data_IF_441695631026
#
_entry.id   IF_441695631026
#
_cell.length_a   1.000
_cell.length_b   1.000
_cell.length_c   1.000
_cell.angle_alpha   90.00
_cell.angle_beta   90.00
_cell.angle_gamma   90.00
#
_symmetry.space_group_name_H-M   'P 1'
#
loop_
_entity.id
_entity.type
_entity.pdbx_description
1 polymer ?
#
# COMPACT_ATOMS: atom_id res chain seq x y z
N UNK A 1 -27.41 40.36 24.75
CA UNK A 1 -26.30 40.04 23.97
C UNK A 1 -25.79 38.87 24.50
N UNK A 2 -26.36 37.95 24.45
CA UNK A 2 -26.40 36.14 24.89
C UNK A 2 -25.65 35.59 23.99
N UNK A 3 -24.01 35.07 24.70
CA UNK A 3 -23.09 34.35 23.72
C UNK A 3 -23.73 32.59 23.53
N UNK A 4 -24.16 31.86 22.43
CA UNK A 4 -24.77 30.72 22.28
C UNK A 4 -22.94 30.22 22.49
N UNK A 5 -23.21 29.17 23.26
CA UNK A 5 -21.73 28.05 23.13
C UNK A 5 -22.40 26.97 22.75
N UNK A 6 -21.67 26.68 21.99
CA UNK A 6 -21.80 25.27 20.65
C UNK A 6 -21.15 24.17 21.77
N UNK A 7 -21.07 23.81 22.61
CA UNK A 7 -20.78 22.18 23.08
C UNK A 7 -20.72 21.05 21.80
N UNK A 8 -19.60 20.70 21.55
CA UNK A 8 -19.52 19.42 20.40
C UNK A 8 -19.43 18.40 21.61
N UNK A 9 -20.83 17.48 20.93
CA UNK A 9 -20.33 16.00 21.29
C UNK A 9 -18.61 15.88 21.58
N UNK A 10 -18.12 15.14 22.64
CA UNK A 10 -17.01 14.60 23.18
C UNK A 10 -17.06 13.36 22.59
N UNK A 11 -16.01 12.90 21.70
CA UNK A 11 -15.94 12.10 20.60
C UNK A 11 -15.57 10.83 22.33
N UNK A 12 -16.18 9.68 23.04
CA UNK A 12 -16.15 8.51 23.62
C UNK A 12 -14.45 8.11 23.26
N UNK A 13 -13.47 8.23 23.98
CA UNK A 13 -12.46 7.53 23.96
C UNK A 13 -12.73 6.18 24.57
N UNK A 14 -11.78 5.11 23.68
CA UNK A 14 -12.16 3.80 23.77
C UNK A 14 -11.35 3.21 25.56
N UNK A 15 -10.75 4.14 26.37
CA UNK A 15 -10.71 3.89 27.59
C UNK A 15 -11.71 3.87 29.08
N UNK A 16 -12.82 4.26 28.04
CA UNK A 16 -13.93 4.38 29.32
C UNK A 16 -14.38 3.14 29.22
N UNK A 17 -14.16 1.98 28.28
CA UNK A 17 -14.78 0.72 28.78
C UNK A 17 -14.26 -0.58 30.28
N UNK A 18 -14.71 -1.31 31.15
CA UNK A 18 -13.63 -1.53 32.29
C UNK A 18 -13.29 -2.71 31.45
N UNK A 19 -12.19 -3.24 32.21
CA UNK A 19 -11.62 -4.57 31.82
C UNK A 19 -12.30 -5.78 32.71
N UNK A 20 -13.05 -6.28 31.45
CA UNK A 20 -13.61 -7.62 32.01
C UNK A 20 -12.80 -8.47 31.04
N UNK A 21 -11.55 -8.77 32.02
CA UNK A 21 -10.90 -9.57 31.00
C UNK A 21 -11.02 -10.95 32.53
N UNK A 22 -11.51 -11.96 32.62
CA UNK A 22 -11.13 -12.77 33.15
C UNK A 22 -12.67 -14.28 32.96
N UNK A 23 -11.90 -15.09 32.48
CA UNK A 23 -13.31 -16.22 32.61
C UNK A 23 -13.99 -16.88 31.39
N UNK A 24 -13.07 -16.71 30.25
CA UNK A 24 -13.29 -17.38 28.93
C UNK A 24 -12.38 -17.98 28.01
N UNK A 25 -11.80 -19.14 28.96
CA UNK A 25 -10.44 -20.71 28.60
C UNK A 25 -11.41 -21.64 28.30
N UNK A 26 -12.60 -21.95 28.50
CA UNK A 26 -13.45 -23.34 28.45
C UNK A 26 -14.32 -23.39 27.41
N UNK A 27 -13.68 -23.72 26.54
CA UNK A 27 -14.30 -24.67 25.97
C UNK A 27 -14.28 -24.70 24.21
N UNK A 28 -13.19 -25.55 23.49
CA UNK A 28 -12.75 -25.32 22.32
C UNK A 28 -14.06 -25.88 21.07
N UNK A 29 -13.93 -24.43 20.98
CA UNK A 29 -14.72 -23.89 19.17
C UNK A 29 -14.40 -23.06 18.40
N UNK A 30 -13.38 -22.62 17.88
CA UNK A 30 -13.32 -21.46 17.20
C UNK A 30 -13.58 -20.26 17.43
N UNK A 31 -12.18 -19.62 18.10
CA UNK A 31 -12.07 -17.99 17.96
C UNK A 31 -10.48 -18.24 17.88
N UNK A 32 -10.51 -18.08 16.47
CA UNK A 32 -9.08 -17.87 16.00
C UNK A 32 -9.19 -16.79 16.01
N UNK A 33 -8.53 -16.03 17.03
CA UNK A 33 -8.21 -14.32 16.94
C UNK A 33 -8.32 -13.90 16.02
N UNK A 34 -9.43 -13.13 16.00
CA UNK A 34 -9.70 -11.33 15.59
C UNK A 34 -8.84 -11.01 16.20
N UNK A 35 -7.09 -11.30 15.22
CA UNK A 35 -6.58 -9.92 15.63
C UNK A 35 -6.64 -8.84 14.89
N UNK A 36 -7.35 -8.04 15.38
CA UNK A 36 -8.10 -6.64 15.25
C UNK A 36 -6.97 -5.78 14.18
N UNK A 37 -6.87 -6.42 12.86
CA UNK A 37 -6.67 -5.50 11.63
C UNK A 37 -6.94 -4.11 11.82
N UNK A 38 -6.75 -3.22 11.58
CA UNK A 38 -7.15 -2.26 10.98
C UNK A 38 -8.11 -1.60 10.13
N UNK A 39 -8.18 -2.55 9.08
CA UNK A 39 -9.19 -3.17 8.09
C UNK A 39 -9.32 -4.43 7.95
N UNK A 40 -11.04 -4.79 7.96
CA UNK A 40 -11.16 -6.39 7.79
C UNK A 40 -10.51 -7.07 6.32
N UNK A 41 -10.76 -6.01 5.51
CA UNK A 41 -10.21 -6.63 4.02
C UNK A 41 -9.49 -5.51 3.61
N UNK A 42 -7.94 -6.31 3.35
CA UNK A 42 -7.48 -5.09 2.11
C UNK A 42 -7.76 -5.96 0.50
N UNK A 43 -7.63 -4.77 -0.32
CA UNK A 43 -7.99 -5.03 -1.57
C UNK A 43 -6.57 -4.13 -2.53
N UNK A 44 -5.80 -5.29 -3.13
CA UNK A 44 -5.13 -4.34 -3.89
C UNK A 44 -5.39 -4.83 -5.35
N UNK A 45 -5.06 -3.47 -6.13
CA UNK A 45 -5.20 -3.69 -7.43
C UNK A 45 -3.90 -3.08 -8.34
N UNK A 46 -3.75 -4.05 -8.56
CA UNK A 46 -2.37 -3.88 -9.72
C UNK A 46 -2.32 -2.42 -10.58
N UNK A 47 -1.73 -1.82 -10.25
CA UNK A 47 -1.51 -0.39 -11.01
C UNK A 47 -0.26 0.28 -10.96
N UNK A 48 0.80 -0.59 -10.77
CA UNK A 48 2.21 -0.25 -11.45
C UNK A 48 2.83 -1.34 -11.73
N UNK A 49 3.49 -0.94 -12.64
CA UNK A 49 4.49 -1.92 -13.99
C UNK A 49 4.51 -1.65 -15.60
N UNK A 50 5.19 -1.60 -16.39
CA UNK A 50 5.41 -1.52 -17.48
C UNK A 50 4.23 -2.41 -18.56
N UNK A 51 3.41 -2.89 -18.15
CA UNK A 51 2.61 -3.75 -18.85
C UNK A 51 1.05 -3.20 -18.06
N UNK A 52 0.91 -2.66 -17.22
CA UNK A 52 -0.52 -2.22 -16.76
C UNK A 52 -1.62 -1.53 -17.29
N UNK A 53 -0.88 -0.93 -17.83
CA UNK A 53 -1.75 0.35 -18.57
C UNK A 53 -2.49 -0.35 -20.00
N UNK A 54 -1.34 -1.36 -20.50
CA UNK A 54 -2.00 -2.10 -21.65
C UNK A 54 -3.33 -3.44 -21.55
N UNK A 55 -3.74 -3.10 -20.43
CA UNK A 55 -4.30 -4.25 -19.87
C UNK A 55 -5.80 -3.95 -19.25
N UNK A 56 -5.92 -2.78 -19.72
CA UNK A 56 -7.37 -1.70 -19.28
C UNK A 56 -6.84 -0.58 -18.39
N UNK A 57 -7.86 -0.24 -17.61
CA UNK A 57 -7.63 0.95 -17.14
C UNK A 57 -8.10 0.69 -15.48
N UNK A 58 -6.39 0.33 -14.69
CA UNK A 58 -6.55 -0.10 -13.38
C UNK A 58 -7.04 1.13 -12.33
N UNK A 59 -6.48 2.22 -12.89
CA UNK A 59 -6.76 3.57 -12.14
C UNK A 59 -8.28 3.74 -12.10
N UNK A 60 -9.03 3.96 -12.70
CA UNK A 60 -10.93 3.87 -12.87
C UNK A 60 -10.83 2.82 -12.45
N UNK A 61 -10.54 1.35 -12.01
CA UNK A 61 -10.89 0.55 -11.55
C UNK A 61 -11.07 0.96 -9.80
N UNK A 62 -10.21 1.20 -9.37
CA UNK A 62 -9.58 1.81 -8.21
C UNK A 62 -10.64 2.62 -7.62
N UNK A 63 -11.04 3.86 -8.88
CA UNK A 63 -11.89 4.64 -8.26
C UNK A 63 -13.24 4.27 -8.07
N UNK A 64 -13.51 3.26 -9.20
CA UNK A 64 -14.90 2.69 -9.24
C UNK A 64 -15.24 1.83 -7.96
N UNK A 65 -14.05 0.99 -7.64
CA UNK A 65 -14.02 0.20 -6.43
C UNK A 65 -13.90 0.97 -5.09
N UNK A 66 -13.31 2.18 -4.80
CA UNK A 66 -13.43 3.31 -3.79
C UNK A 66 -14.51 3.79 -3.52
N UNK A 67 -15.46 4.62 -4.85
CA UNK A 67 -16.59 5.02 -4.39
C UNK A 67 -18.01 4.34 -4.21
N UNK A 68 -18.17 2.61 -4.76
CA UNK A 68 -18.53 1.66 -4.35
C UNK A 68 -18.65 1.80 -2.91
N UNK A 69 -17.32 1.26 -2.49
CA UNK A 69 -17.45 0.77 -0.65
C UNK A 69 -17.23 2.36 -0.27
N UNK A 70 -17.27 3.55 -0.46
CA UNK A 70 -17.24 4.93 0.19
C UNK A 70 -19.30 4.41 0.53
N UNK A 71 -20.16 4.72 -0.96
CA UNK A 71 -21.54 4.75 -0.77
C UNK A 71 -22.24 3.55 0.03
N UNK A 72 -21.85 2.56 0.25
CA UNK A 72 -22.07 1.48 0.95
C UNK A 72 -21.30 1.51 2.79
N UNK A 73 -20.85 2.76 3.16
CA UNK A 73 -20.42 3.31 4.33
C UNK A 73 -18.99 2.11 4.44
N UNK A 74 -18.73 1.72 4.02
CA UNK A 74 -17.10 0.24 4.40
C UNK A 74 -16.15 1.12 4.59
N UNK A 75 -16.21 2.31 3.98
CA UNK A 75 -14.27 2.36 4.27
C UNK A 75 -13.01 2.35 5.14
N UNK A 76 -14.00 2.75 5.96
CA UNK A 76 -13.40 2.40 7.68
C UNK A 76 -13.11 0.86 7.90
N UNK A 77 -13.67 -0.40 7.18
CA UNK A 77 -13.79 -1.46 7.11
C UNK A 77 -12.60 -2.40 5.70
N UNK A 78 -13.52 -1.87 4.27
CA UNK A 78 -12.60 -2.31 3.26
C UNK A 78 -11.61 -1.35 2.95
N UNK A 79 -10.32 -1.59 2.77
CA UNK A 79 -9.11 -0.87 2.25
C UNK A 79 -8.54 -1.47 0.66
N UNK A 80 -9.22 -0.34 -0.24
CA UNK A 80 -8.73 -0.33 -1.62
C UNK A 80 -7.57 0.34 -1.63
N UNK A 81 -6.45 -0.81 -2.26
CA UNK A 81 -4.97 0.20 -2.66
C UNK A 81 -4.24 -0.43 -3.90
N UNK A 82 -4.02 0.96 -3.84
CA UNK A 82 -3.19 0.82 -5.22
C UNK A 82 -2.22 -0.34 -4.94
N UNK A 83 -1.49 -1.12 -6.11
CA UNK A 83 -0.64 -1.84 -6.04
C UNK A 83 0.80 -1.86 -6.14
N UNK A 84 2.23 -2.30 -6.00
CA UNK A 84 3.43 -2.31 -7.08
C UNK A 84 2.94 -3.91 -7.55
N UNK A 85 3.88 -4.28 -9.18
CA UNK A 85 3.61 -5.27 -10.09
C UNK A 85 3.56 -6.35 -8.82
N UNK A 86 2.38 -7.15 -9.16
CA UNK A 86 2.10 -8.56 -8.81
C UNK A 86 2.46 -9.47 -8.99
N UNK A 87 3.70 -9.67 -9.80
CA UNK A 87 4.11 -10.50 -11.00
C UNK A 87 3.32 -11.63 -11.86
N UNK A 88 2.14 -11.00 -12.34
CA UNK A 88 0.66 -11.93 -12.96
C UNK A 88 0.49 -10.98 -14.30
N UNK A 89 1.98 -10.13 -15.21
CA UNK A 89 1.31 -9.83 -16.63
C UNK A 89 1.02 -10.40 -17.14
N UNK A 90 0.46 -9.99 -18.42
CA UNK A 90 -0.86 -10.76 -19.30
C UNK A 90 -1.53 -11.68 -18.85
N UNK A 91 -2.35 -11.25 -17.41
CA UNK A 91 -3.78 -11.65 -16.94
C UNK A 91 -4.09 -10.30 -16.68
N UNK A 92 -3.55 -8.82 -16.39
CA UNK A 92 -4.41 -8.00 -15.93
C UNK A 92 -5.72 -7.16 -16.30
N UNK A 93 -6.46 -6.57 -15.75
CA UNK A 93 -5.91 -6.34 -14.70
C UNK A 93 -6.50 -7.29 -13.51
N UNK A 94 -5.22 -6.94 -12.61
CA UNK A 94 -5.13 -8.15 -11.15
C UNK A 94 -5.77 -7.49 -10.67
N UNK A 95 -6.32 -8.21 -9.31
CA UNK A 95 -6.94 -7.69 -8.09
C UNK A 95 -6.50 -8.93 -6.97
N UNK A 96 -6.41 -8.78 -6.09
CA UNK A 96 -5.96 -9.59 -4.63
C UNK A 96 -6.98 -9.06 -3.62
N UNK A 97 -7.45 -10.04 -3.16
CA UNK A 97 -8.33 -9.58 -1.48
C UNK A 97 -7.61 -10.39 -0.47
N UNK A 98 -7.29 -9.75 0.83
CA UNK A 98 -6.93 -10.59 1.82
C UNK A 98 -8.18 -10.02 2.75
N UNK A 99 -8.03 -11.08 3.66
CA UNK A 99 -7.57 -12.37 4.36
C UNK A 99 -7.54 -13.43 3.28
N UNK A 100 -8.59 -13.74 2.24
CA UNK A 100 -8.86 -14.96 1.86
C UNK A 100 -7.98 -15.23 0.69
N UNK A 101 -6.90 -14.24 0.08
CA UNK A 101 -6.37 -14.87 -0.64
C UNK A 101 -6.54 -14.94 -2.40
N UNK A 102 -7.69 -14.45 -2.62
CA UNK A 102 -8.15 -15.05 -3.69
C UNK A 102 -8.00 -13.87 -4.47
N UNK A 103 -7.51 -14.50 -5.77
CA UNK A 103 -6.95 -13.45 -6.81
C UNK A 103 -8.18 -13.75 -7.84
N UNK A 104 -8.23 -11.78 -9.20
CA UNK A 104 -8.64 -11.83 -10.19
C UNK A 104 -7.91 -11.27 -10.95
N UNK A 105 -8.28 -11.78 -12.29
CA UNK A 105 -7.44 -11.32 -13.24
C UNK A 105 -8.83 -10.93 -14.51
N UNK A 106 -8.57 -9.89 -15.20
CA UNK A 106 -9.21 -9.16 -16.49
C UNK A 106 -10.20 -8.22 -15.79
N UNK A 107 -9.97 -8.21 -15.11
CA UNK A 107 -11.16 -7.26 -13.98
C UNK A 107 -11.47 -5.84 -14.75
N UNK A 108 -12.14 -5.41 -15.27
CA UNK A 108 -12.79 -4.07 -15.79
C UNK A 108 -13.28 -3.23 -14.51
N UNK A 109 -13.35 -2.09 -14.70
CA UNK A 109 -14.14 -0.73 -14.28
C UNK A 109 -15.59 -1.36 -13.45
N UNK A 110 -16.38 -2.02 -15.14
CA UNK A 110 -17.79 -1.95 -14.63
C UNK A 110 -17.75 -3.54 -14.14
N UNK A 111 -16.97 -3.96 -13.52
CA UNK A 111 -16.92 -5.03 -12.64
C UNK A 111 -16.88 -4.61 -10.92
N UNK A 112 -16.57 -3.43 -10.75
CA UNK A 112 -16.57 -3.22 -9.59
C UNK A 112 -17.18 -3.19 -8.66
N UNK A 113 -18.50 -3.00 -9.09
CA UNK A 113 -20.00 -3.26 -8.27
C UNK A 113 -20.37 -4.44 -8.14
N UNK A 114 -20.18 -5.47 -9.09
CA UNK A 114 -20.14 -6.97 -8.66
C UNK A 114 -19.05 -7.88 -8.03
N UNK A 115 -17.62 -7.08 -7.78
CA UNK A 115 -17.19 -7.66 -7.28
C UNK A 115 -16.98 -6.56 -5.39
N UNK A 116 -17.74 -5.81 -5.42
CA UNK A 116 -17.78 -5.62 -4.35
C UNK A 116 -18.53 -6.04 -3.41
N UNK A 117 -19.65 -5.76 -4.22
CA UNK A 117 -20.96 -6.62 -3.84
C UNK A 117 -21.07 -8.12 -3.06
N UNK A 118 -20.54 -8.80 -4.41
CA UNK A 118 -20.57 -10.11 -4.20
C UNK A 118 -19.43 -10.99 -3.11
N UNK A 119 -18.24 -10.24 -3.06
CA UNK A 119 -17.07 -10.77 -2.84
C UNK A 119 -16.55 -10.53 -1.41
N UNK A 120 -16.78 -8.67 -1.18
CA UNK A 120 -16.45 -7.83 -0.40
C UNK A 120 -17.45 -7.78 0.85
N UNK A 121 -18.18 -7.65 0.14
CA UNK A 121 -19.65 -7.65 1.26
C UNK A 121 -20.18 -9.16 1.32
N UNK A 122 -20.74 -9.86 0.02
CA UNK A 122 -21.23 -11.05 0.30
C UNK A 122 -20.46 -12.35 0.69
N UNK A 123 -19.00 -11.97 0.84
CA UNK A 123 -18.21 -13.50 1.13
C UNK A 123 -18.50 -14.56 0.04
N UNK A 124 -18.76 -13.88 -1.34
CA UNK A 124 -18.81 -14.96 -2.18
C UNK A 124 -17.95 -14.51 -3.23
N UNK A 125 -16.53 -15.28 -4.02
CA UNK A 125 -15.79 -15.19 -5.01
C UNK A 125 -16.77 -14.87 -6.28
N UNK A 126 -16.49 -13.92 -7.01
CA UNK A 126 -17.12 -13.83 -8.56
C UNK A 126 -16.28 -14.57 -9.38
N UNK A 127 -16.28 -15.74 -9.62
CA UNK A 127 -15.87 -16.97 -10.05
C UNK A 127 -15.60 -17.15 -11.59
N UNK A 128 -16.23 -16.01 -12.44
CA UNK A 128 -16.20 -15.66 -13.82
C UNK A 128 -15.05 -14.77 -13.90
N UNK A 129 -14.12 -14.18 -12.17
CA UNK A 129 -13.30 -13.29 -12.58
C UNK A 129 -12.15 -14.29 -12.05
N UNK A 130 -12.24 -15.81 -11.40
CA UNK A 130 -11.60 -16.04 -10.67
C UNK A 130 -10.18 -16.11 -11.23
N UNK A 131 -8.78 -16.00 -10.62
CA UNK A 131 -7.48 -16.43 -11.29
C UNK A 131 -7.16 -17.63 -10.21
N UNK A 132 -6.35 -18.71 -10.60
CA UNK A 132 -5.78 -19.55 -10.61
C UNK A 132 -4.37 -19.93 -10.92
N UNK A 133 -3.37 -20.12 -10.50
CA UNK A 133 -1.86 -20.37 -10.84
C UNK A 133 -1.93 -20.83 -9.65
N UNK A 134 -0.45 -21.60 -10.18
CA UNK A 134 0.95 -22.10 -9.53
C UNK A 134 1.74 -20.41 -8.24
N UNK A 135 1.99 -20.78 -7.31
CA UNK A 135 2.48 -19.84 -6.82
C UNK A 135 4.01 -18.67 -7.36
N UNK A 136 4.13 -18.12 -7.19
CA UNK A 136 5.34 -17.14 -8.04
C UNK A 136 4.75 -16.59 -9.32
N UNK A 137 5.86 -15.99 -10.71
CA UNK A 137 5.92 -15.51 -11.29
C UNK A 137 5.50 -16.02 -12.83
N UNK A 138 4.09 -16.02 -12.71
CA UNK A 138 3.24 -16.35 -13.89
C UNK A 138 2.78 -15.07 -15.05
N UNK A 139 3.97 -14.42 -15.34
CA UNK A 139 4.00 -13.44 -16.32
C UNK A 139 3.90 -14.46 -17.61
N UNK A 140 3.05 -13.90 -18.87
CA UNK A 140 2.67 -14.25 -19.79
C UNK A 140 3.37 -12.99 -20.76
N UNK A 141 4.42 -12.39 -20.79
CA UNK A 141 4.72 -11.25 -21.36
C UNK A 141 4.89 -11.48 -23.18
N UNK A 142 4.89 -13.13 -23.52
CA UNK A 142 4.63 -13.38 -24.82
C UNK A 142 3.30 -12.73 -25.75
N UNK A 143 1.75 -12.58 -24.59
CA UNK A 143 0.66 -12.18 -24.90
C UNK A 143 1.12 -10.76 -25.49
N UNK A 144 1.53 -10.20 -25.06
CA UNK A 144 1.76 -8.72 -25.74
C UNK A 144 2.37 -8.75 -26.98
N UNK A 145 1.56 -7.60 -28.08
CA UNK A 145 2.88 -7.03 -29.09
C UNK A 145 4.39 -6.76 -28.42
N UNK A 146 4.77 -7.00 -29.84
CA UNK A 146 6.54 -6.69 -29.66
C UNK A 146 6.70 -4.91 -29.58
N UNK A 147 5.86 -3.90 -30.10
CA UNK A 147 6.01 -2.74 -29.38
C UNK A 147 6.06 -2.63 -28.32
N UNK A 148 5.13 -3.31 -26.99
CA UNK A 148 4.33 -3.11 -26.00
C UNK A 148 5.83 -3.93 -24.89
N UNK A 149 6.15 -5.18 -25.24
CA UNK A 149 7.67 -5.71 -24.73
C UNK A 149 8.95 -4.67 -25.01
N UNK A 150 8.84 -3.86 -25.94
CA UNK A 150 10.12 -3.07 -26.06
C UNK A 150 9.99 -1.84 -25.57
N UNK A 151 8.20 -1.17 -25.07
CA UNK A 151 8.67 -0.07 -24.25
C UNK A 151 8.96 -0.25 -22.76
N UNK A 152 8.78 -1.98 -22.42
CA UNK A 152 9.29 -2.27 -20.60
C UNK A 152 10.82 -1.73 -20.84
N UNK A 153 11.71 -2.24 -21.99
CA UNK A 153 12.75 -1.87 -21.69
C UNK A 153 13.33 -0.50 -21.80
N UNK A 154 12.82 0.13 -22.24
CA UNK A 154 12.92 1.63 -22.63
C UNK A 154 12.44 2.42 -20.80
N UNK A 155 11.64 1.77 -20.18
CA UNK A 155 11.42 2.38 -19.16
C UNK A 155 11.95 1.73 -18.08
N UNK A 156 13.14 0.68 -17.93
CA UNK A 156 14.03 0.08 -17.63
C UNK A 156 15.11 0.74 -17.49
N UNK A 157 15.72 1.07 -18.93
CA UNK A 157 16.92 2.18 -19.32
C UNK A 157 16.67 3.59 -18.28
N UNK A 158 15.03 3.98 -18.19
CA UNK A 158 15.17 5.32 -17.72
C UNK A 158 15.13 4.98 -16.01
N UNK A 159 14.45 4.01 -15.70
CA UNK A 159 14.91 3.28 -13.99
C UNK A 159 16.63 3.49 -13.94
N UNK A 160 16.75 2.91 -14.48
CA UNK A 160 18.31 2.99 -14.13
C UNK A 160 19.16 4.76 -13.88
N UNK A 161 18.91 5.32 -15.50
CA UNK A 161 19.39 6.60 -15.33
C UNK A 161 19.12 7.40 -14.23
N UNK A 162 17.65 7.50 -13.63
CA UNK A 162 17.20 8.15 -13.02
C UNK A 162 18.31 7.45 -11.37
N UNK A 163 18.16 6.58 -11.18
CA UNK A 163 19.25 5.60 -10.14
C UNK A 163 20.15 6.23 -9.96
N UNK A 164 20.88 6.07 -11.24
CA UNK A 164 22.56 6.91 -11.41
C UNK A 164 22.61 8.08 -10.80
N UNK A 165 21.60 9.08 -11.40
CA UNK A 165 21.57 10.23 -11.25
C UNK A 165 20.94 10.59 -9.40
N UNK A 166 20.32 9.93 -9.09
CA UNK A 166 19.89 10.05 -7.26
C UNK A 166 21.25 9.56 -6.88
N UNK A 167 21.87 8.71 -7.21
CA UNK A 167 22.93 8.20 -6.22
C UNK A 167 24.26 9.37 -6.20
N UNK A 168 24.48 9.90 -7.64
CA UNK A 168 25.61 10.83 -7.73
C UNK A 168 25.25 12.09 -7.01
N UNK A 169 23.54 11.99 -6.84
CA UNK A 169 23.00 13.92 -5.87
C UNK A 169 23.61 13.07 -4.79
N UNK A 170 23.22 12.00 -4.43
CA UNK A 170 23.88 11.63 -3.09
C UNK A 170 25.12 11.39 -2.48
N UNK A 171 25.82 11.21 -3.34
CA UNK A 171 27.13 11.07 -2.49
C UNK A 171 28.27 12.42 -2.86
N UNK A 172 27.24 13.38 -3.45
CA UNK A 172 27.95 15.07 -3.55
C UNK A 172 27.41 15.03 -2.69
N UNK A 173 26.39 15.22 -1.99
CA UNK A 173 25.81 15.54 -0.78
C UNK A 173 26.50 15.13 0.30
N UNK A 174 26.72 14.08 0.33
CA UNK A 174 27.43 13.31 1.74
C UNK A 174 29.05 13.67 1.68
N UNK A 175 29.88 13.93 0.65
CA UNK A 175 31.21 14.47 0.34
C UNK A 175 31.15 15.90 0.96
N UNK A 176 29.78 16.87 0.20
CA UNK A 176 29.87 18.33 1.03
C UNK A 176 30.01 18.14 2.65
N UNK A 177 28.94 17.61 3.15
CA UNK A 177 28.92 17.62 4.45
C UNK A 177 30.29 16.85 5.25
N UNK A 178 31.49 16.63 4.86
CA UNK A 178 32.69 15.92 5.08
C UNK A 178 33.09 16.93 4.96
N UNK A 179 33.35 17.83 4.24
CA UNK A 179 33.71 18.92 4.42
C UNK A 179 33.46 20.16 5.20
N UNK A 180 32.69 20.12 5.72
CA UNK A 180 32.13 21.23 6.61
C UNK A 180 32.08 21.08 8.15
N UNK A 181 32.97 19.91 8.10
CA UNK A 181 33.24 19.14 9.63
C UNK A 181 34.30 19.99 10.16
N UNK A 182 34.50 21.51 10.85
CA UNK A 182 35.22 22.18 11.40
C UNK A 182 36.60 21.15 12.24
N UNK A 183 37.74 21.53 11.63
CA UNK A 183 38.65 20.84 13.15
C UNK A 183 38.46 21.17 14.59
N UNK A 184 38.99 20.73 15.46
CA UNK A 184 38.55 21.22 16.40
C UNK A 184 39.25 22.37 17.15
N UNK A 185 38.95 23.51 17.60
CA UNK A 185 39.58 24.07 18.64
C UNK A 185 40.97 23.88 18.74
N UNK A 186 42.40 24.37 18.77
CA UNK A 186 43.23 24.23 19.16
C UNK A 186 43.17 24.33 20.93
N UNK A 187 44.04 23.02 21.71
CA UNK A 187 43.68 23.65 23.04
C UNK A 187 44.89 24.32 23.13
N UNK A 188 44.35 25.39 23.25
CA UNK A 188 45.30 26.65 24.07
C UNK A 188 46.49 26.60 25.00
N UNK A 189 47.76 26.51 24.79
CA UNK A 189 49.09 25.91 25.70
C UNK A 189 48.83 27.28 26.97
N UNK A 190 48.78 26.88 27.83
CA UNK A 190 48.82 27.10 29.13
C UNK A 190 50.35 27.30 29.82
N UNK A 191 50.92 28.19 29.55
CA UNK A 191 52.79 28.52 29.83
C UNK A 191 52.32 29.07 31.60
N UNK A 192 53.42 28.20 32.61
CA UNK A 192 53.31 28.62 33.85
C UNK A 192 54.27 30.45 33.94
N UNK A 193 53.53 31.30 34.57
CA UNK A 193 54.44 31.84 35.38
C UNK A 193 55.54 33.05 34.89
N UNK A 194 55.55 34.46 35.54
CA UNK A 194 56.50 34.43 35.92
C UNK A 194 55.95 35.85 36.65
N UNK A 195 56.86 35.82 37.75
CA UNK A 195 56.72 36.82 39.16
C UNK A 195 57.74 38.35 39.06
N UNK A 196 57.55 39.52 38.97
CA UNK A 196 58.50 40.37 39.21
C UNK A 196 57.16 41.76 39.28
#
# INVERSE_FOLDING_TARGET
>A
MGKFNTLAPRRRSWRDFPALASDLVQNGTLSMMACMSQFEKHVFVCTNGPYCCFDGDPDALVVAMKRRIAALGLADAIRINRSGCLNQCGHGPMVVVYPEAVWYAGVMPDDAQELVDEHLVGQRPVERLRYVAPPGNNKRIEHYPEEIRQFKQYDSMLEEQRAAQRKAILDRLASAEQTVAVPAPDAAETQPGQTG
#
